data_IF_858814155729
#
_entry.id   IF_858814155729
#
_cell.length_a   1.000
_cell.length_b   1.000
_cell.length_c   1.000
_cell.angle_alpha   90.00
_cell.angle_beta   90.00
_cell.angle_gamma   90.00
#
_symmetry.space_group_name_H-M   'P 1'
#
loop_
_entity.id
_entity.type
_entity.pdbx_description
1 polymer ?
#
# COMPACT_ATOMS: atom_id res chain seq x y z
N UNK A 1 -20.68 6.13 7.20
CA UNK A 1 -19.51 6.50 6.71
C UNK A 1 -18.66 6.35 5.09
N UNK A 2 -19.14 5.23 4.95
CA UNK A 2 -18.94 4.92 3.58
C UNK A 2 -19.78 5.27 2.30
N UNK A 3 -21.48 5.37 2.72
CA UNK A 3 -22.31 5.76 2.13
C UNK A 3 -22.02 7.35 2.18
N UNK A 4 -21.54 7.88 3.16
CA UNK A 4 -21.46 9.67 2.91
C UNK A 4 -20.45 10.18 2.10
N UNK A 5 -19.53 9.46 2.06
CA UNK A 5 -18.56 9.68 0.56
C UNK A 5 -18.58 8.90 -0.39
N UNK A 6 -19.86 8.43 -1.12
CA UNK A 6 -20.27 7.20 -2.13
C UNK A 6 -19.49 6.48 -2.23
N UNK A 7 -18.90 5.76 -1.42
CA UNK A 7 -18.08 4.80 -1.70
C UNK A 7 -18.95 3.16 -0.81
N UNK A 8 -18.83 2.01 -1.43
CA UNK A 8 -18.83 0.92 -1.33
C UNK A 8 -17.80 0.62 0.70
N UNK A 9 -18.85 -0.01 1.28
CA UNK A 9 -17.74 -1.03 2.38
C UNK A 9 -16.75 -1.92 1.62
N UNK A 10 -16.73 -2.42 0.95
CA UNK A 10 -15.61 -2.87 -0.14
C UNK A 10 -15.08 -2.18 -0.28
N UNK A 11 -15.03 -0.89 -1.57
CA UNK A 11 -14.22 -0.42 -1.98
C UNK A 11 -13.55 0.61 -0.79
N UNK A 12 -13.99 0.85 0.22
CA UNK A 12 -13.32 1.69 1.50
C UNK A 12 -12.22 0.48 2.35
N UNK A 13 -12.55 -0.79 2.24
CA UNK A 13 -11.62 -1.70 3.13
C UNK A 13 -10.55 -1.89 2.03
N UNK A 14 -10.37 -1.62 0.48
CA UNK A 14 -9.45 -1.37 -0.28
C UNK A 14 -8.93 -0.97 -0.39
N UNK A 15 -9.29 0.76 -0.62
CA UNK A 15 -8.37 1.81 -0.12
C UNK A 15 -7.87 1.81 1.38
N UNK A 16 -8.18 1.30 2.44
CA UNK A 16 -7.70 1.56 3.36
C UNK A 16 -6.25 0.22 3.20
N UNK A 17 -6.46 -0.68 3.05
CA UNK A 17 -5.00 -2.13 2.53
C UNK A 17 -4.40 -0.97 1.48
N UNK A 18 -4.82 0.06 0.85
CA UNK A 18 -3.88 -0.06 -0.16
C UNK A 18 -3.75 -0.20 -1.68
N UNK A 19 -4.62 -1.26 -1.60
CA UNK A 19 -5.30 -2.15 -2.50
C UNK A 19 -5.91 -1.51 -3.88
N UNK A 20 -6.49 -0.27 -3.66
CA UNK A 20 -6.91 0.52 -4.74
C UNK A 20 -7.28 1.87 -4.55
N UNK A 21 -6.68 2.45 -5.47
CA UNK A 21 -6.27 4.37 -6.10
C UNK A 21 -7.63 4.31 -5.94
N UNK A 22 -7.69 5.86 -4.91
CA UNK A 22 -8.68 7.03 -4.65
C UNK A 22 -8.44 8.14 -5.36
N UNK A 23 -9.63 8.82 -6.19
CA UNK A 23 -9.53 9.55 -6.81
C UNK A 23 -9.35 11.12 -5.60
N UNK A 24 -9.13 12.24 -6.40
CA UNK A 24 -8.60 13.40 -5.26
C UNK A 24 -10.35 14.16 -5.08
N UNK A 25 -11.27 14.07 -5.65
CA UNK A 25 -12.31 14.73 -5.39
C UNK A 25 -12.67 14.01 -4.19
N UNK A 26 -12.73 12.59 -3.89
CA UNK A 26 -12.99 11.72 -2.95
C UNK A 26 -12.36 12.04 -1.33
N UNK A 27 -10.74 12.28 -1.62
CA UNK A 27 -10.20 12.60 -0.31
C UNK A 27 -10.30 13.86 0.22
N UNK A 28 -11.07 15.01 -0.43
CA UNK A 28 -11.92 16.05 0.04
C UNK A 28 -12.89 15.98 0.90
N UNK A 29 -13.96 14.85 0.29
CA UNK A 29 -15.14 14.64 1.01
C UNK A 29 -14.74 14.06 1.99
N UNK A 30 -13.89 12.80 2.04
CA UNK A 30 -13.30 12.64 3.10
C UNK A 30 -12.93 13.05 4.59
N UNK A 31 -12.15 14.39 4.12
CA UNK A 31 -11.76 15.45 4.90
C UNK A 31 -13.15 16.32 5.29
N UNK A 32 -13.72 16.52 4.47
CA UNK A 32 -14.98 17.20 5.35
C UNK A 32 -15.84 16.42 5.96
N UNK A 33 -15.84 15.28 5.80
CA UNK A 33 -16.65 13.85 6.81
C UNK A 33 -16.12 14.03 8.20
N UNK A 34 -14.84 13.84 8.26
CA UNK A 34 -13.83 13.90 9.24
C UNK A 34 -13.64 15.13 9.77
N UNK A 35 -14.15 16.57 9.21
CA UNK A 35 -13.52 17.69 9.73
C UNK A 35 -12.39 17.80 10.42
N UNK A 36 -11.45 17.81 9.54
CA UNK A 36 -10.06 17.81 9.38
C UNK A 36 -9.54 18.46 8.39
N UNK A 37 -8.80 19.80 8.97
CA UNK A 37 -8.49 20.87 8.20
C UNK A 37 -8.03 21.21 7.15
N UNK A 38 -6.91 19.79 6.50
CA UNK A 38 -6.65 19.78 5.20
C UNK A 38 -6.17 18.38 4.88
N UNK A 39 -6.84 18.45 3.51
CA UNK A 39 -6.50 16.81 2.64
C UNK A 39 -4.78 16.38 3.71
N UNK A 40 -3.53 17.09 3.98
CA UNK A 40 -2.79 16.47 4.28
C UNK A 40 -2.53 15.86 5.52
N UNK A 41 -3.65 16.25 6.69
CA UNK A 41 -3.83 15.71 7.60
C UNK A 41 -3.81 14.21 7.41
N UNK A 42 -4.77 13.65 6.46
CA UNK A 42 -4.74 12.22 5.38
C UNK A 42 -3.75 10.93 5.12
N UNK A 43 -2.89 12.21 5.02
CA UNK A 43 -1.33 11.59 4.75
C UNK A 43 -0.75 11.14 5.77
N UNK A 44 0.72 10.56 5.70
CA UNK A 44 1.48 9.83 6.39
C UNK A 44 2.24 11.51 5.84
N UNK A 45 3.58 12.31 7.07
CA UNK A 45 4.32 13.18 6.58
C UNK A 45 5.34 12.86 5.79
N UNK A 46 5.34 11.50 5.67
CA UNK A 46 6.34 11.17 3.81
C UNK A 46 5.81 9.98 3.30
N UNK A 47 5.71 9.53 2.22
CA UNK A 47 4.66 9.04 1.63
C UNK A 47 6.15 7.60 1.00
N UNK A 48 6.13 6.64 1.24
CA UNK A 48 7.59 5.76 0.60
C UNK A 48 6.86 4.68 -0.37
N UNK A 49 7.05 4.80 -1.78
CA UNK A 49 6.74 3.44 -2.72
C UNK A 49 7.10 2.41 -2.22
N UNK A 50 7.61 1.99 -0.89
CA UNK A 50 7.91 0.35 -0.11
C UNK A 50 7.04 -0.48 -0.54
N UNK A 51 7.99 -0.95 -1.47
CA UNK A 51 8.00 -2.23 -2.08
C UNK A 51 7.35 -3.54 -0.50
N UNK A 52 6.82 -4.20 -0.34
CA UNK A 52 6.60 -4.66 1.00
C UNK A 52 7.62 -4.94 1.60
N UNK A 53 8.35 -5.04 2.18
CA UNK A 53 9.18 -5.42 3.06
C UNK A 53 9.01 -7.14 3.47
N UNK A 54 7.76 -8.34 2.72
CA UNK A 54 7.76 -9.11 3.05
C UNK A 54 8.96 -9.86 3.49
N UNK A 55 9.62 -10.47 3.78
CA UNK A 55 10.69 -11.39 4.05
C UNK A 55 10.35 -12.46 2.52
N UNK A 56 10.84 -12.35 1.59
CA UNK A 56 10.87 -13.39 0.59
C UNK A 56 11.14 -15.02 1.26
N UNK A 57 9.89 -15.16 1.30
CA UNK A 57 9.36 -16.89 1.75
C UNK A 57 10.09 -17.22 0.52
N UNK A 58 11.33 -18.46 0.48
CA UNK A 58 11.71 -19.64 0.00
C UNK A 58 11.43 -21.10 0.07
N UNK A 59 10.45 -21.53 -0.97
CA UNK A 59 10.05 -22.57 -0.49
C UNK A 59 10.57 -23.86 0.32
N UNK A 60 12.10 -23.81 0.04
CA UNK A 60 13.22 -24.97 0.36
C UNK A 60 13.94 -24.17 1.49
N UNK A 61 13.89 -25.15 2.32
CA UNK A 61 14.58 -25.40 4.02
C UNK A 61 16.01 -25.77 3.65
N UNK A 62 16.68 -25.41 2.30
CA UNK A 62 18.13 -26.32 2.39
C UNK A 62 19.08 -25.46 0.96
N UNK A 63 18.20 -24.28 0.63
CA UNK A 63 19.33 -23.21 -0.07
C UNK A 63 20.44 -22.78 0.76
N UNK A 64 21.55 -23.03 -0.03
CA UNK A 64 23.06 -22.64 0.91
C UNK A 64 22.69 -20.83 1.15
N UNK A 65 23.34 -20.44 1.87
CA UNK A 65 23.04 -19.05 2.53
C UNK A 65 23.39 -17.94 1.05
N UNK A 66 24.80 -18.11 0.27
CA UNK A 66 25.06 -17.58 -0.67
C UNK A 66 23.91 -17.41 -1.81
N UNK A 67 23.36 -18.55 -2.13
CA UNK A 67 22.33 -18.86 -2.59
C UNK A 67 21.24 -18.27 -2.39
N UNK A 68 20.74 -17.95 -1.38
CA UNK A 68 19.32 -17.08 -0.81
C UNK A 68 19.97 -15.83 -0.89
N UNK A 69 20.67 -14.93 -0.61
CA UNK A 69 21.54 -13.57 -0.54
C UNK A 69 21.35 -13.07 -2.27
N UNK A 70 21.61 -14.25 -3.02
CA UNK A 70 21.65 -14.09 -4.28
C UNK A 70 20.10 -13.40 -4.54
N UNK A 71 19.16 -14.72 -4.76
CA UNK A 71 17.65 -14.88 -4.94
C UNK A 71 17.28 -13.72 -4.16
N UNK A 72 17.35 -13.08 -3.53
CA UNK A 72 16.67 -12.28 -2.19
C UNK A 72 17.46 -10.64 -3.08
N UNK A 73 18.47 -10.11 -3.44
CA UNK A 73 19.12 -9.55 -4.47
C UNK A 73 18.47 -9.48 -5.92
N UNK A 74 18.25 -10.35 -6.20
CA UNK A 74 17.58 -10.83 -7.95
C UNK A 74 16.17 -10.17 -7.40
N UNK A 75 15.04 -10.41 -7.04
CA UNK A 75 13.77 -10.52 -6.07
C UNK A 75 13.94 -8.80 -6.23
N UNK A 76 14.40 -8.23 -5.38
CA UNK A 76 14.67 -6.65 -4.80
C UNK A 76 15.26 -5.40 -6.33
N UNK A 77 15.85 -6.23 -7.30
CA UNK A 77 15.86 -5.36 -8.59
C UNK A 77 15.12 -6.11 -10.09
N UNK A 78 14.49 -7.33 -9.88
CA UNK A 78 13.63 -7.18 -10.71
C UNK A 78 12.59 -6.05 -10.79
N UNK A 79 12.08 -5.22 -11.98
CA UNK A 79 10.82 -4.44 -12.41
C UNK A 79 9.90 -4.86 -11.89
N UNK A 80 9.39 -4.67 -11.06
CA UNK A 80 7.23 -4.97 -10.58
C UNK A 80 7.02 -4.55 -11.98
N UNK A 81 6.62 -5.77 -12.91
CA UNK A 81 5.85 -5.57 -13.77
C UNK A 81 4.54 -5.01 -13.56
N UNK A 82 3.79 -3.83 -13.89
CA UNK A 82 2.33 -3.26 -13.76
C UNK A 82 1.27 -4.15 -13.79
#
# INVERSE_FOLDING_TARGET
>A
MAEHIGLTRASLANIEKGRQKIMLHQIYKIAEVLQVDSILDLAPPRFSMSVPDEPVVFAEAGMRDDLRAQAEQFVRRAPVRP
#
